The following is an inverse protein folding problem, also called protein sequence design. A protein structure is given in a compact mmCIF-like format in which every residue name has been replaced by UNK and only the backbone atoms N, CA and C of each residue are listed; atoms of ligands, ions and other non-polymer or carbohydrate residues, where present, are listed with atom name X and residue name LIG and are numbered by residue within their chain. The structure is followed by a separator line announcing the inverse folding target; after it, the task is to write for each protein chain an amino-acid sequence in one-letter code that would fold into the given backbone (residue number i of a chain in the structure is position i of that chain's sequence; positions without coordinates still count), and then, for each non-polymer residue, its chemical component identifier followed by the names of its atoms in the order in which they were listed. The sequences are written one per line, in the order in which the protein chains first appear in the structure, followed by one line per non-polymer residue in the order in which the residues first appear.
data_IF_324035278258
#
_entry.id   IF_324035278258
#
_cell.length_a   1.000
_cell.length_b   1.000
_cell.length_c   1.000
_cell.angle_alpha   90.00
_cell.angle_beta   90.00
_cell.angle_gamma   90.00
#
_symmetry.space_group_name_H-M   'P 1'
#
loop_
_entity.id
_entity.type
_entity.pdbx_description
1 polymer ?
#
# COMPACT_ATOMS: atom_id res chain seq x y z
N UNK A 1 11.47 14.60 2.49
CA UNK A 1 10.37 14.11 2.49
C UNK A 1 9.10 14.42 1.46
N UNK A 2 8.63 13.56 0.88
CA UNK A 2 7.66 13.78 -0.25
C UNK A 2 5.89 14.07 0.48
N UNK A 3 5.20 15.06 0.37
CA UNK A 3 3.86 15.02 1.22
C UNK A 3 3.43 14.21 0.13
N UNK A 4 1.92 13.49 1.16
CA UNK A 4 1.00 12.95 0.55
C UNK A 4 0.54 12.71 -1.12
N UNK A 5 0.12 14.03 -1.38
CA UNK A 5 -0.11 14.54 -2.61
C UNK A 5 0.77 14.54 -3.82
N UNK A 6 2.18 14.42 -3.32
CA UNK A 6 3.58 14.71 -4.03
C UNK A 6 3.28 12.71 -4.51
N UNK A 7 2.95 12.02 -3.60
CA UNK A 7 3.04 10.68 -3.79
C UNK A 7 2.05 9.78 -4.64
N UNK A 8 0.84 10.38 -4.18
CA UNK A 8 -0.36 9.98 -5.02
C UNK A 8 -0.28 10.89 -6.53
N UNK A 9 0.35 11.38 -6.49
CA UNK A 9 0.52 12.33 -8.12
C UNK A 9 1.84 11.61 -8.81
N UNK A 10 2.67 10.75 -8.10
CA UNK A 10 2.94 9.93 -8.85
C UNK A 10 2.68 8.63 -8.96
N UNK A 11 1.54 8.44 -8.15
CA UNK A 11 0.76 7.25 -8.14
C UNK A 11 0.24 7.13 -9.99
N UNK A 12 -0.51 8.65 -9.75
CA UNK A 12 -1.44 8.57 -10.84
C UNK A 12 -0.40 8.40 -12.51
N UNK A 13 0.49 9.33 -12.32
CA UNK A 13 1.81 9.24 -13.19
C UNK A 13 2.26 7.82 -13.48
N UNK A 14 2.48 6.79 -12.78
CA UNK A 14 2.79 6.07 -13.03
C UNK A 14 1.78 4.29 -13.21
N UNK A 15 0.89 4.58 -13.19
CA UNK A 15 -0.56 3.87 -13.49
C UNK A 15 -1.21 4.03 -14.56
N UNK A 16 -1.33 5.57 -14.88
CA UNK A 16 -2.54 6.31 -15.52
C UNK A 16 -3.78 6.30 -14.68
N UNK A 17 -4.03 6.16 -13.73
CA UNK A 17 -5.32 5.74 -12.66
C UNK A 17 -5.42 7.14 -11.66
N UNK A 18 -6.93 7.62 -11.62
CA UNK A 18 -6.30 8.30 -10.69
C UNK A 18 -7.55 8.41 -9.63
N UNK A 19 -8.57 7.25 -9.78
CA UNK A 19 -9.49 6.82 -8.72
C UNK A 19 -8.81 6.05 -7.24
N UNK A 20 -8.83 6.51 -6.37
CA UNK A 20 -7.95 5.98 -5.11
C UNK A 20 -9.23 5.05 -4.29
N UNK A 21 -10.58 5.21 -4.61
CA UNK A 21 -11.63 5.16 -3.85
C UNK A 21 -11.38 6.15 -2.35
N UNK A 22 -12.05 5.32 -1.21
CA UNK A 22 -12.37 5.73 -0.26
C UNK A 22 -11.00 6.49 0.68
N UNK A 23 -10.70 7.77 1.28
CA UNK A 23 -9.76 8.35 1.85
C UNK A 23 -9.05 7.50 2.69
N UNK A 24 -9.49 6.20 3.22
CA UNK A 24 -9.51 5.90 4.74
C UNK A 24 -7.85 5.47 5.03
N UNK A 25 -7.17 5.61 3.66
CA UNK A 25 -5.74 5.47 3.76
C UNK A 25 -4.76 6.64 3.85
N UNK A 26 -5.19 7.56 3.80
CA UNK A 26 -5.07 9.00 3.92
C UNK A 26 -4.08 9.32 4.89
N UNK A 27 -4.89 9.58 5.89
CA UNK A 27 -4.70 9.46 7.20
C UNK A 27 -3.08 9.03 7.96
N UNK A 28 -3.01 7.44 7.72
CA UNK A 28 -1.91 6.52 7.83
C UNK A 28 -0.88 6.70 7.50
N UNK A 29 -0.74 7.29 5.55
CA UNK A 29 0.07 8.10 5.14
C UNK A 29 0.64 9.22 6.02
N UNK A 30 0.03 10.20 5.78
CA UNK A 30 0.23 11.42 6.40
C UNK A 30 0.94 10.94 7.98
N UNK A 31 0.57 10.34 8.73
CA UNK A 31 1.13 10.18 10.23
C UNK A 31 2.41 9.54 10.02
N UNK A 32 2.56 8.34 8.94
CA UNK A 32 3.87 8.01 8.35
C UNK A 32 5.13 8.89 7.34
N UNK A 33 4.44 9.70 7.10
CA UNK A 33 5.53 9.97 6.32
C UNK A 33 5.81 11.85 7.27
N UNK A 34 5.10 12.03 8.36
CA UNK A 34 5.51 12.38 9.36
C UNK A 34 6.35 11.65 10.42
N UNK A 35 6.20 10.95 11.07
CA UNK A 35 7.13 10.13 11.71
C UNK A 35 7.92 9.69 10.77
N UNK A 36 8.29 9.41 10.04
CA UNK A 36 9.26 9.19 8.82
C UNK A 36 10.28 10.62 8.16
N UNK A 37 9.61 11.49 8.30
CA UNK A 37 10.47 12.82 8.26
C UNK A 37 11.35 13.15 9.69
N UNK A 38 10.72 13.00 10.64
CA UNK A 38 11.50 13.17 12.17
C UNK A 38 12.45 12.18 12.49
N UNK A 39 11.71 11.17 12.24
CA UNK A 39 12.49 9.77 13.19
C UNK A 39 13.37 9.11 12.70
N UNK A 40 13.32 8.86 11.14
CA UNK A 40 13.66 7.65 10.49
C UNK A 40 15.25 7.77 10.19
N UNK A 41 15.91 9.13 9.97
CA UNK A 41 16.91 9.19 9.85
C UNK A 41 18.40 9.03 8.42
N UNK A 42 17.04 9.09 7.23
CA UNK A 42 17.24 8.57 6.19
C UNK A 42 18.70 9.05 5.62
N UNK A 43 19.62 8.25 5.13
CA UNK A 43 19.95 8.78 4.26
C UNK A 43 19.42 8.95 2.70
N UNK A 44 20.36 9.07 1.86
CA UNK A 44 19.53 9.46 0.36
C UNK A 44 18.87 8.88 -0.34
N UNK A 45 19.95 7.72 -0.24
CA UNK A 45 19.27 6.59 -1.06
C UNK A 45 18.35 6.06 0.19
N UNK A 46 18.13 5.95 1.13
CA UNK A 46 16.84 5.16 2.11
C UNK A 46 15.52 5.91 1.40
N UNK A 47 15.62 7.24 1.72
CA UNK A 47 14.80 8.19 1.90
C UNK A 47 14.26 8.00 0.17
N UNK A 48 14.83 7.59 -1.36
CA UNK A 48 14.38 7.63 -2.17
C UNK A 48 13.59 6.26 -2.25
N UNK A 49 14.57 5.10 -1.45
CA UNK A 49 13.81 3.79 -1.64
C UNK A 49 12.24 4.01 -0.86
N UNK A 50 12.26 4.60 0.09
CA UNK A 50 11.03 4.85 0.97
C UNK A 50 9.95 5.70 0.27
N UNK A 51 10.25 6.47 -0.12
CA UNK A 51 8.98 7.38 -1.22
C UNK A 51 8.88 6.17 -2.72
N UNK A 52 9.95 5.63 -2.97
CA UNK A 52 9.61 4.90 -3.82
C UNK A 52 8.38 3.72 -4.00
N UNK A 53 8.56 3.28 -2.83
CA UNK A 53 8.04 1.92 -2.00
C UNK A 53 6.57 2.45 -1.55
N UNK A 54 6.82 3.78 -1.44
CA UNK A 54 4.93 4.17 -1.19
C UNK A 54 4.51 4.16 -2.36
N UNK A 55 4.65 4.90 -3.23
CA UNK A 55 4.41 5.46 -4.75
C UNK A 55 3.72 4.27 -4.67
N UNK A 56 5.24 2.82 -5.13
CA UNK A 56 4.39 1.50 -5.76
C UNK A 56 3.00 1.46 -5.06
N UNK A 57 2.98 1.45 -3.62
CA UNK A 57 1.98 0.63 -2.54
C UNK A 57 0.60 1.35 -3.36
N UNK A 58 0.55 3.12 -3.29
CA UNK A 58 -0.01 3.99 -3.97
C UNK A 58 -1.05 3.36 -5.28
N UNK A 59 0.50 2.94 -6.28
CA UNK A 59 -0.23 2.31 -7.57
C UNK A 59 -1.23 0.95 -7.64
N UNK A 60 -0.60 -0.09 -6.20
CA UNK A 60 -1.58 -1.10 -6.37
C UNK A 60 -2.60 -0.44 -5.91
N UNK A 61 -2.90 0.52 -5.18
CA UNK A 61 -4.45 1.04 -4.41
C UNK A 61 -4.71 1.41 -6.11
N UNK A 62 -4.45 1.82 -6.58
CA UNK A 62 -5.23 2.78 -7.51
C UNK A 62 -5.35 1.44 -8.80
N UNK A 63 -5.02 0.10 -9.03
CA UNK A 63 -5.16 -0.69 -9.83
C UNK A 63 -5.95 -1.45 -9.41
N UNK A 64 -6.46 -1.78 -7.75
CA UNK A 64 -7.24 -2.46 -6.93
C UNK A 64 -8.68 -1.73 -7.10
N UNK A 65 -9.00 -0.29 -7.22
CA UNK A 65 -9.95 0.31 -7.51
C UNK A 65 -10.10 -0.10 -8.70
N UNK A 66 -9.39 0.40 -9.83
CA UNK A 66 -9.75 0.28 -10.96
C UNK A 66 -10.36 -1.05 -11.21
N UNK A 67 -9.81 -2.13 -11.20
CA UNK A 67 -10.21 -3.65 -11.14
C UNK A 67 -11.70 -3.42 -10.59
N UNK A 68 -11.55 -3.37 -9.61
CA UNK A 68 -13.22 -3.16 -8.66
C UNK A 68 -14.56 -2.73 -9.51
N UNK A 69 -14.37 -1.44 -9.81
CA UNK A 69 -14.69 -0.72 -11.23
C UNK A 69 -14.98 -1.18 -12.15
N UNK A 70 -14.14 -2.42 -12.83
CA UNK A 70 -14.78 -3.28 -14.29
C UNK A 70 -15.25 -4.35 -13.63
N UNK A 71 -15.21 -5.13 -12.82
CA UNK A 71 -15.79 -6.28 -12.34
C UNK A 71 -16.62 -6.05 -10.91
N UNK A 72 -17.24 -5.52 -11.00
CA UNK A 72 -18.39 -5.24 -9.67
C UNK A 72 -18.83 -6.74 -9.10
N UNK A 73 -18.82 -7.85 -10.13
CA UNK A 73 -19.57 -9.32 -9.57
C UNK A 73 -18.45 -9.62 -8.17
N UNK A 74 -17.46 -9.10 -8.49
CA UNK A 74 -16.60 -9.36 -6.95
C UNK A 74 -17.27 -9.25 -5.80
N UNK A 75 -17.90 -8.25 -5.60
CA UNK A 75 -18.79 -8.13 -4.48
C UNK A 75 -19.71 -9.12 -3.70
N UNK A 76 -19.97 -10.07 -5.02
CA UNK A 76 -20.89 -11.29 -5.22
C UNK A 76 -20.33 -12.58 -4.43
N UNK A 77 -18.92 -12.35 -4.29
CA UNK A 77 -18.11 -13.58 -4.24
C UNK A 77 -17.71 -13.88 -2.39
N UNK A 78 -18.02 -14.98 -1.81
CA UNK A 78 -17.94 -15.62 -0.40
C UNK A 78 -16.38 -16.01 -0.51
N UNK A 79 -15.80 -15.01 0.94
CA UNK A 79 -14.28 -15.86 1.32
C UNK A 79 -14.78 -16.64 2.35
N UNK A 80 -14.93 -17.92 2.22
CA UNK A 80 -15.49 -19.21 2.86
C UNK A 80 -14.45 -19.88 3.61
N UNK A 81 -14.33 -19.67 5.30
CA UNK A 81 -13.16 -20.61 5.74
C UNK A 81 -11.84 -20.22 5.44
N UNK A 82 -11.45 -18.64 5.88
CA UNK A 82 -10.10 -18.52 5.75
C UNK A 82 -8.82 -18.58 6.51
N UNK A 83 -7.86 -19.48 6.36
CA UNK A 83 -7.05 -19.98 7.23
C UNK A 83 -5.86 -18.55 7.12
N UNK A 84 -6.25 -17.83 8.36
CA UNK A 84 -5.13 -16.59 8.26
C UNK A 84 -4.00 -17.38 10.01
N UNK A 85 -3.06 -17.14 9.16
CA UNK A 85 -1.84 -17.55 10.11
C UNK A 85 -1.46 -15.81 10.37
N UNK A 86 -1.07 -16.08 12.09
CA UNK A 86 -0.88 -15.25 13.23
C UNK A 86 0.00 -15.54 13.90
N UNK A 87 1.19 -14.72 14.15
CA UNK A 87 2.31 -14.55 14.94
C UNK A 87 3.23 -13.74 15.03
N UNK A 88 4.46 -13.88 15.79
CA UNK A 88 5.59 -12.78 15.64
C UNK A 88 6.70 -13.14 14.42
N UNK A 89 6.99 -12.24 14.40
CA UNK A 89 7.84 -12.00 12.93
C UNK A 89 9.01 -13.30 13.38
N UNK A 90 9.19 -13.90 12.05
CA UNK A 90 10.22 -14.76 12.34
C UNK A 90 10.60 -16.63 13.26
N UNK A 91 9.13 -16.42 13.54
CA UNK A 91 7.98 -17.88 13.91
C UNK A 91 7.89 -18.88 12.85
N UNK A 92 9.10 -19.06 11.11
CA UNK A 92 8.55 -20.17 10.34
C UNK A 92 7.45 -20.08 9.79
N UNK A 93 6.76 -18.72 9.68
CA UNK A 93 5.24 -18.18 8.86
C UNK A 93 5.64 -18.83 7.60
N UNK A 94 6.75 -18.75 7.11
CA UNK A 94 7.56 -18.81 5.38
C UNK A 94 7.27 -20.47 5.21
N UNK A 95 7.65 -21.28 5.84
CA UNK A 95 7.15 -22.59 5.97
C UNK A 95 6.38 -22.90 5.96
N UNK A 96 5.16 -22.31 7.30
CA UNK A 96 4.09 -22.28 7.08
C UNK A 96 3.42 -22.13 5.87
N UNK A 97 3.59 -20.95 5.04
CA UNK A 97 2.91 -20.68 3.73
C UNK A 97 2.98 -21.41 2.39
N UNK A 98 4.04 -22.12 2.61
CA UNK A 98 4.59 -23.14 1.95
C UNK A 98 3.97 -24.87 2.09
N UNK A 99 2.92 -24.90 2.83
CA UNK A 99 2.74 -26.58 3.82
C UNK A 99 1.37 -26.58 3.08
#
# INVERSE_FOLDING_TARGET
MDSADRLEQKAREATGLSDFGEPSYREGLTLLLDSAARDANFNETGRAAFEAQLTGLLGNRLQVEHWYQRHPEIDEQEIVAPLIGLGLPRTGSTALSCL
#
